data_IF_307533455369
#
_entry.id   IF_307533455369
#
_cell.length_a   1.000
_cell.length_b   1.000
_cell.length_c   1.000
_cell.angle_alpha   90.00
_cell.angle_beta   90.00
_cell.angle_gamma   90.00
#
_symmetry.space_group_name_H-M   'P 1'
#
loop_
_entity.id
_entity.type
_entity.pdbx_description
1 polymer ?
#
# COMPACT_ATOMS: atom_id res chain seq x y z
N UNK A 1 8.99 -5.50 6.68
CA UNK A 1 8.92 -5.22 5.63
C UNK A 1 9.55 -5.62 4.51
N UNK A 2 8.47 -5.55 3.51
CA UNK A 2 8.63 -6.01 1.72
C UNK A 2 8.61 -5.65 0.78
N UNK A 3 9.18 -5.69 -0.28
CA UNK A 3 9.20 -5.26 -1.94
C UNK A 3 7.90 -4.65 -2.13
N UNK A 4 6.85 -5.45 -1.82
CA UNK A 4 5.65 -5.27 -1.95
C UNK A 4 4.63 -4.53 -1.53
N UNK A 5 4.92 -4.10 -0.01
CA UNK A 5 4.57 -3.05 0.66
C UNK A 5 5.16 -1.65 0.43
N UNK A 6 6.07 -1.74 -0.90
CA UNK A 6 6.91 -0.04 -1.49
C UNK A 6 6.20 -0.58 -2.26
N UNK A 7 5.86 -1.49 -3.19
CA UNK A 7 5.31 -1.08 -4.46
C UNK A 7 3.73 -0.82 -3.78
N UNK A 8 2.99 -1.37 -3.41
CA UNK A 8 1.96 -0.55 -2.83
C UNK A 8 1.76 0.70 -2.77
N UNK A 9 2.66 1.11 -2.28
CA UNK A 9 2.96 2.43 -1.64
C UNK A 9 3.34 3.72 -3.32
N UNK A 10 3.77 2.86 -3.81
CA UNK A 10 4.65 3.50 -5.40
C UNK A 10 3.03 3.64 -6.20
N UNK A 11 2.02 2.30 -6.16
CA UNK A 11 0.58 2.50 -6.80
C UNK A 11 -0.32 3.49 -6.31
N UNK A 12 -0.21 3.58 -4.98
CA UNK A 12 -1.59 4.60 -4.33
C UNK A 12 -1.01 6.14 -4.61
N UNK A 13 0.60 6.27 -4.62
CA UNK A 13 1.14 7.49 -5.25
C UNK A 13 0.76 7.69 -6.68
N UNK A 14 0.80 6.73 -7.52
CA UNK A 14 0.88 6.47 -9.05
C UNK A 14 -0.95 6.70 -9.27
N UNK A 15 -1.80 6.12 -8.48
CA UNK A 15 -2.92 6.04 -8.95
C UNK A 15 -4.08 7.31 -8.09
N UNK A 16 -3.28 7.70 -7.56
CA UNK A 16 -4.24 8.45 -6.58
C UNK A 16 -5.58 7.74 -5.20
N UNK A 17 -5.32 6.40 -5.55
CA UNK A 17 -6.82 5.90 -4.82
C UNK A 17 -6.12 4.41 -4.19
N UNK A 18 -6.76 4.37 -2.60
CA UNK A 18 -6.38 3.18 -2.90
C UNK A 18 -7.03 2.34 -2.89
N UNK A 19 -8.20 2.34 -3.69
CA UNK A 19 -9.27 0.64 -4.38
C UNK A 19 -8.41 1.28 -5.36
N UNK A 20 -8.28 2.36 -6.47
CA UNK A 20 -7.60 1.50 -7.78
C UNK A 20 -6.17 1.14 -8.02
N UNK A 21 -5.53 1.32 -6.74
CA UNK A 21 -4.21 1.04 -6.27
C UNK A 21 -4.40 -0.32 -6.25
N UNK A 22 -5.19 -0.89 -5.48
CA UNK A 22 -5.67 -2.49 -5.15
C UNK A 22 -6.11 -3.04 -6.54
N UNK A 23 -7.05 -2.60 -7.30
CA UNK A 23 -7.23 -2.86 -8.48
C UNK A 23 -6.29 -3.23 -9.45
N UNK A 24 -5.10 -2.03 -9.20
CA UNK A 24 -4.20 -2.22 -10.04
C UNK A 24 -3.13 -3.09 -9.58
N UNK A 25 -2.96 -4.15 -8.47
CA UNK A 25 -2.26 -4.60 -7.99
C UNK A 25 -2.97 -6.21 -7.76
N UNK A 26 -3.79 -6.09 -8.16
CA UNK A 26 -4.48 -7.32 -8.14
C UNK A 26 -4.80 -8.40 -7.06
N UNK A 27 -5.12 -6.96 -5.84
CA UNK A 27 -5.58 -7.07 -3.88
C UNK A 27 -7.12 -6.43 -4.07
N UNK A 28 -7.22 -6.50 -2.75
CA UNK A 28 -8.38 -5.89 -2.28
C UNK A 28 -7.78 -4.70 -1.72
N UNK A 29 -8.96 -3.66 -1.41
CA UNK A 29 -8.21 -2.62 -1.04
C UNK A 29 -8.26 -2.42 0.20
N UNK A 30 -8.72 -4.00 1.11
CA UNK A 30 -8.51 -3.78 2.46
C UNK A 30 -6.88 -4.30 2.89
N UNK A 31 -6.43 -5.38 1.89
CA UNK A 31 -5.20 -6.34 1.58
C UNK A 31 -4.18 -5.32 2.08
N UNK A 32 -4.06 -4.42 0.96
CA UNK A 32 -3.24 -3.10 0.29
C UNK A 32 -2.88 -2.35 1.38
N UNK A 33 -4.58 -1.97 2.40
CA UNK A 33 -4.16 -0.73 3.22
C UNK A 33 -3.49 -1.76 4.81
N UNK A 34 -4.14 -2.22 4.79
CA UNK A 34 -3.42 -3.33 6.24
C UNK A 34 -1.68 -3.48 5.24
N UNK A 35 -1.34 -3.68 4.74
CA UNK A 35 -0.10 -3.91 4.28
C UNK A 35 1.02 -2.57 4.20
N UNK A 36 0.28 -1.64 4.01
CA UNK A 36 0.95 -0.16 4.28
C UNK A 36 0.95 0.48 5.62
N UNK A 37 -0.16 -0.48 6.35
CA UNK A 37 -0.36 0.50 7.24
C UNK A 37 0.68 -0.63 8.88
N UNK A 38 1.05 -1.87 7.93
CA UNK A 38 1.83 -2.66 8.72
C UNK A 38 3.41 -2.08 8.61
N UNK A 39 3.77 -1.09 7.49
CA UNK A 39 5.29 -0.69 7.44
C UNK A 39 5.15 0.35 7.47
N UNK A 40 3.88 1.07 7.74
CA UNK A 40 4.00 2.58 8.97
C UNK A 40 3.99 2.30 10.21
N UNK A 41 3.93 0.97 11.27
CA UNK A 41 4.23 0.74 11.85
C UNK A 41 5.76 0.37 12.49
N UNK A 42 5.83 -0.49 11.20
CA UNK A 42 7.07 -0.74 11.51
C UNK A 42 8.56 0.04 10.95
N UNK A 43 8.38 1.25 10.44
CA UNK A 43 8.94 2.27 10.46
C UNK A 43 8.81 3.54 11.23
N UNK A 44 7.81 3.12 11.95
CA UNK A 44 7.83 4.40 13.39
C UNK A 44 7.22 5.69 12.46
N UNK A 45 6.80 5.73 11.61
CA UNK A 45 6.49 6.51 10.37
C UNK A 45 4.87 6.93 9.17
N UNK A 46 4.32 7.79 9.17
CA UNK A 46 2.98 7.98 8.27
C UNK A 46 3.68 8.30 7.14
N UNK A 47 3.23 7.23 5.57
CA UNK A 47 3.55 7.67 4.34
C UNK A 47 2.58 8.43 3.94
#
# INVERSE_FOLDING_TARGET
>A
MTITQLEYIIAVQTYGSFSEAASKCLVTQPTLSMQIQKLESELGAII
#
